data_IF_885854992041
#
_entry.id   IF_885854992041
#
_cell.length_a   1.000
_cell.length_b   1.000
_cell.length_c   1.000
_cell.angle_alpha   90.00
_cell.angle_beta   90.00
_cell.angle_gamma   90.00
#
_symmetry.space_group_name_H-M   'P 1'
#
loop_
_entity.id
_entity.type
_entity.pdbx_description
1 polymer ?
#
# COMPACT_ATOMS: atom_id res chain seq x y z
N UNK A 1 -47.76 2.09 -7.29
CA UNK A 1 -47.59 3.37 -8.01
C UNK A 1 -46.47 4.26 -7.30
N UNK A 2 -46.70 5.03 -5.87
CA UNK A 2 -45.99 5.63 -5.13
C UNK A 2 -45.29 4.60 -4.23
N UNK A 3 -46.00 3.30 -4.25
CA UNK A 3 -44.28 2.50 -3.36
C UNK A 3 -43.75 2.03 -4.12
N UNK A 4 -43.76 1.79 -5.72
CA UNK A 4 -42.37 1.79 -6.08
C UNK A 4 -41.92 2.67 -6.52
N UNK A 5 -41.90 3.71 -6.63
CA UNK A 5 -41.26 4.67 -7.11
C UNK A 5 -40.24 4.66 -5.29
N UNK A 6 -40.78 4.70 -4.40
CA UNK A 6 -40.32 4.99 -3.16
C UNK A 6 -39.33 3.81 -3.00
N UNK A 7 -39.59 2.00 -3.24
CA UNK A 7 -39.00 0.88 -3.62
C UNK A 7 -37.67 1.45 -3.91
N UNK A 8 -37.46 2.12 -5.05
CA UNK A 8 -36.52 2.15 -5.76
C UNK A 8 -35.45 3.17 -5.69
N UNK A 9 -36.19 4.47 -5.25
CA UNK A 9 -35.63 5.48 -4.41
C UNK A 9 -34.64 4.80 -3.16
N UNK A 10 -35.35 4.19 -2.28
CA UNK A 10 -34.60 3.65 -1.41
C UNK A 10 -33.40 2.73 -1.36
N UNK A 11 -33.50 1.92 -2.29
CA UNK A 11 -32.52 0.88 -2.87
C UNK A 11 -31.83 1.54 -3.86
N UNK A 12 -31.59 2.75 -4.22
CA UNK A 12 -30.52 3.91 -4.95
C UNK A 12 -29.97 4.68 -3.90
N UNK A 13 -30.31 4.52 -2.71
CA UNK A 13 -29.58 5.75 -1.54
C UNK A 13 -28.96 4.34 -0.68
N UNK A 14 -29.54 3.32 -0.82
CA UNK A 14 -28.32 2.09 0.02
C UNK A 14 -27.71 1.78 -0.92
N UNK A 15 -28.07 1.69 -2.14
CA UNK A 15 -26.64 1.34 -3.26
C UNK A 15 -25.34 2.33 -3.28
N UNK A 16 -26.36 3.77 -3.06
CA UNK A 16 -25.30 5.16 -2.98
C UNK A 16 -24.37 4.74 -1.65
N UNK A 17 -24.74 4.21 -0.43
CA UNK A 17 -23.97 4.46 0.75
C UNK A 17 -23.08 2.87 0.76
N UNK A 18 -23.80 2.11 -0.02
CA UNK A 18 -22.82 1.29 -0.18
C UNK A 18 -21.46 1.32 -1.43
N UNK A 19 -21.35 1.90 -1.67
CA UNK A 19 -20.02 2.77 -2.68
C UNK A 19 -19.82 3.71 -2.00
N UNK A 20 -20.07 4.71 -1.24
CA UNK A 20 -19.77 5.47 -0.22
C UNK A 20 -18.62 4.57 0.77
N UNK A 21 -19.22 3.58 1.30
CA UNK A 21 -18.34 2.84 2.15
C UNK A 21 -17.03 2.27 2.00
N UNK A 22 -17.47 1.31 0.34
CA UNK A 22 -16.16 1.01 -0.33
C UNK A 22 -15.34 1.96 -0.74
N UNK A 23 -15.49 3.16 -1.58
CA UNK A 23 -15.00 4.22 -1.37
C UNK A 23 -14.39 4.70 0.13
N UNK A 24 -14.23 4.94 1.05
CA UNK A 24 -14.28 5.05 2.61
C UNK A 24 -12.90 4.14 2.68
N UNK A 25 -13.06 2.36 1.91
CA UNK A 25 -12.25 1.73 2.36
C UNK A 25 -11.06 2.02 1.46
N UNK A 26 -11.84 1.75 0.27
CA UNK A 26 -10.66 1.94 -0.89
C UNK A 26 -9.42 2.98 -0.53
N UNK A 27 -9.87 4.60 -0.10
CA UNK A 27 -9.11 5.25 0.22
C UNK A 27 -7.86 4.88 1.61
N UNK A 28 -8.45 4.29 2.24
CA UNK A 28 -7.84 3.83 3.91
C UNK A 28 -6.75 3.05 3.02
N UNK A 29 -6.76 1.92 2.33
CA UNK A 29 -5.98 0.96 1.21
C UNK A 29 -5.59 1.93 1.05
N UNK A 30 -5.55 2.99 0.21
CA UNK A 30 -4.47 3.25 -0.66
C UNK A 30 -3.85 4.02 -0.08
N UNK A 31 -4.29 4.85 1.58
CA UNK A 31 -3.40 5.38 2.07
C UNK A 31 -2.65 4.19 3.25
N UNK A 32 -2.73 3.11 2.90
CA UNK A 32 -1.83 2.67 3.80
C UNK A 32 -0.82 2.07 3.05
N UNK A 33 -0.85 1.92 1.20
CA UNK A 33 -0.50 1.52 0.69
C UNK A 33 0.40 2.76 0.58
N UNK A 34 0.57 4.15 0.66
CA UNK A 34 1.16 4.98 -0.03
C UNK A 34 2.27 5.11 1.56
N UNK A 35 1.80 4.66 2.52
CA UNK A 35 2.59 4.47 4.14
C UNK A 35 3.59 3.41 3.36
N UNK A 36 3.25 2.38 2.89
CA UNK A 36 4.48 1.33 3.17
C UNK A 36 5.15 1.74 1.84
N UNK A 37 5.28 2.14 0.45
CA UNK A 37 5.75 3.14 -0.31
C UNK A 37 6.86 3.84 0.19
N UNK A 38 6.34 4.60 0.69
CA UNK A 38 6.74 5.97 1.90
C UNK A 38 8.07 5.48 2.22
N UNK A 39 7.91 3.94 3.75
CA UNK A 39 8.78 3.47 3.84
C UNK A 39 9.78 2.76 3.55
N UNK A 40 9.69 2.11 2.29
CA UNK A 40 10.38 1.92 1.33
C UNK A 40 11.33 2.53 0.64
N UNK A 41 10.91 3.84 0.32
CA UNK A 41 11.50 4.84 0.01
C UNK A 41 12.87 5.63 0.57
N UNK A 42 12.42 5.67 2.13
CA UNK A 42 12.83 6.12 2.50
C UNK A 42 14.14 4.57 2.97
N UNK A 43 13.80 3.68 2.96
CA UNK A 43 15.00 2.27 3.14
C UNK A 43 15.77 2.67 2.05
N UNK A 44 15.75 2.50 1.03
CA UNK A 44 16.41 2.70 -0.17
C UNK A 44 17.15 3.98 -0.41
N UNK A 45 16.75 5.23 0.44
CA UNK A 45 17.45 6.61 -0.24
C UNK A 45 18.05 6.81 1.26
N UNK A 46 18.49 5.99 2.28
CA UNK A 46 19.66 5.99 3.08
C UNK A 46 19.46 6.30 4.36
N UNK A 47 17.98 6.25 5.04
CA UNK A 47 18.23 6.59 6.23
C UNK A 47 18.19 5.85 7.20
N UNK A 48 17.71 4.17 6.18
CA UNK A 48 18.13 2.47 6.77
C UNK A 48 19.00 1.78 5.79
N UNK A 49 19.03 2.36 4.76
CA UNK A 49 19.91 1.61 3.71
C UNK A 49 20.80 2.12 3.67
N UNK A 50 22.26 1.42 3.54
CA UNK A 50 23.73 2.19 3.50
C UNK A 50 24.32 1.44 2.07
N UNK A 51 24.29 1.27 1.31
CA UNK A 51 24.99 1.07 -0.20
C UNK A 51 26.56 0.34 0.46
N UNK A 52 27.28 1.48 1.22
CA UNK A 52 28.25 1.54 1.61
C UNK A 52 28.64 -0.03 2.18
N UNK A 53 27.53 0.03 3.54
CA UNK A 53 27.95 -0.93 4.30
C UNK A 53 27.43 -2.44 3.70
N UNK A 54 26.23 -2.49 2.60
CA UNK A 54 26.29 -3.65 1.76
C UNK A 54 27.43 -4.23 0.81
N UNK A 55 27.85 -3.03 0.57
CA UNK A 55 28.80 -3.33 -0.35
C UNK A 55 29.91 -4.13 0.23
N UNK A 56 30.04 -3.90 1.92
CA UNK A 56 31.44 -4.25 2.92
C UNK A 56 31.15 -5.68 3.01
N UNK A 57 29.78 -5.77 3.58
CA UNK A 57 29.40 -7.56 4.09
C UNK A 57 29.63 -8.50 2.31
N UNK A 58 28.71 -8.23 1.33
CA UNK A 58 29.28 -7.82 0.41
C UNK A 58 30.68 -8.98 0.24
N UNK A 59 31.61 -7.68 0.34
CA UNK A 59 33.57 -7.75 -0.01
C UNK A 59 33.68 -8.87 1.20
N UNK A 60 33.58 -8.76 2.61
CA UNK A 60 33.41 -9.83 3.33
C UNK A 60 33.39 -11.50 2.84
N UNK A 61 31.68 -11.87 2.46
CA UNK A 61 31.41 -12.66 1.85
C UNK A 61 32.53 -12.92 0.93
N UNK A 62 32.68 -12.30 -0.33
CA UNK A 62 33.60 -12.86 -1.09
C UNK A 62 34.89 -13.22 -0.71
N UNK A 63 35.48 -12.38 0.84
CA UNK A 63 36.53 -12.69 0.99
C UNK A 63 36.98 -14.22 2.10
N UNK A 64 36.04 -14.39 2.63
CA UNK A 64 35.25 -15.61 2.88
C UNK A 64 35.50 -16.71 2.15
N UNK A 65 34.73 -16.71 1.18
CA UNK A 65 34.59 -17.74 0.08
C UNK A 65 35.07 -17.27 -1.27
N UNK A 66 36.99 -17.46 -1.03
CA UNK A 66 37.93 -17.18 -2.27
C UNK A 66 37.50 -18.51 -3.22
N UNK A 67 37.22 -18.97 -3.60
CA UNK A 67 36.82 -19.91 -4.54
C UNK A 67 35.81 -19.49 -5.47
N UNK A 68 35.62 -20.60 -6.80
CA UNK A 68 34.83 -20.34 -7.85
C UNK A 68 33.63 -20.62 -7.42
#
# INVERSE_FOLDING_TARGET
>A
MANEDGKAQQELLDLRQGIDTLDEEVLRLLSRRAQLAHRIGEIKQGNLYRPEREAQVLRRIKERNPGP
#
